data_IF_295454372737
#
_entry.id   IF_295454372737
#
_cell.length_a   1.000
_cell.length_b   1.000
_cell.length_c   1.000
_cell.angle_alpha   90.00
_cell.angle_beta   90.00
_cell.angle_gamma   90.00
#
_symmetry.space_group_name_H-M   'P 1'
#
loop_
_entity.id
_entity.type
_entity.pdbx_description
1 polymer ?
#
# COMPACT_ATOMS: atom_id res chain seq x y z
N UNK A 1 -0.32 32.62 23.06
CA UNK A 1 -0.34 32.40 21.75
C UNK A 1 -0.83 31.04 21.75
N UNK A 2 -1.60 30.44 21.28
CA UNK A 2 -2.16 29.24 21.18
C UNK A 2 -1.35 27.97 19.74
N UNK A 3 -0.37 27.41 20.28
CA UNK A 3 0.25 26.48 19.21
C UNK A 3 -0.52 25.68 18.03
N UNK A 4 -0.21 26.23 16.82
CA UNK A 4 -0.97 25.65 15.88
C UNK A 4 -1.07 24.12 16.21
N UNK A 5 -2.21 22.98 15.84
CA UNK A 5 -2.13 21.89 15.79
C UNK A 5 -1.30 21.20 15.05
N UNK A 6 -0.10 20.18 15.40
CA UNK A 6 0.53 19.92 14.29
C UNK A 6 -0.31 18.91 13.47
N UNK A 7 0.02 19.10 12.17
CA UNK A 7 -1.00 18.43 10.67
C UNK A 7 0.11 17.34 10.09
N UNK A 8 -0.74 16.27 9.90
CA UNK A 8 -0.27 14.51 9.20
C UNK A 8 -0.95 14.84 7.75
N UNK A 9 -0.54 14.46 6.75
CA UNK A 9 -1.19 13.92 5.43
C UNK A 9 -1.99 12.66 5.91
N UNK A 10 -3.12 12.18 4.99
CA UNK A 10 -3.91 11.15 4.97
C UNK A 10 -4.38 10.87 4.10
N UNK A 11 -4.54 9.46 3.00
CA UNK A 11 -5.09 9.58 1.68
C UNK A 11 -6.85 8.92 1.80
N UNK A 12 -7.34 9.79 1.66
CA UNK A 12 -9.09 9.49 1.81
C UNK A 12 -9.09 8.54 0.28
N UNK A 13 -10.07 7.60 0.49
CA UNK A 13 -10.60 6.80 -0.87
C UNK A 13 -11.83 6.80 -0.76
N UNK A 14 -12.22 6.73 -1.69
CA UNK A 14 -13.86 6.96 -1.97
C UNK A 14 -14.35 6.04 -2.59
N UNK A 15 -15.52 5.36 -3.19
CA UNK A 15 -16.10 4.55 -4.26
C UNK A 15 -16.85 5.85 -4.95
N UNK A 16 -16.13 5.94 -6.40
CA UNK A 16 -17.00 6.84 -7.60
C UNK A 16 -17.75 5.74 -8.06
N UNK A 17 -19.20 6.68 -8.35
CA UNK A 17 -20.33 6.08 -8.84
C UNK A 17 -20.16 5.47 -10.07
N UNK A 18 -20.70 4.17 -10.22
CA UNK A 18 -20.10 3.55 -11.60
C UNK A 18 -20.30 3.99 -13.07
N UNK A 19 -21.75 4.89 -13.20
CA UNK A 19 -21.93 5.95 -14.45
C UNK A 19 -20.97 6.57 -15.06
N UNK A 20 -19.83 7.11 -13.67
CA UNK A 20 -18.09 7.39 -14.42
C UNK A 20 -17.04 7.06 -15.25
N UNK A 21 -17.39 5.32 -14.74
CA UNK A 21 -16.54 4.52 -15.28
C UNK A 21 -16.08 4.13 -16.38
N UNK A 22 -17.31 4.49 -17.80
CA UNK A 22 -16.38 4.61 -19.16
C UNK A 22 -15.79 6.12 -19.09
N UNK A 23 -15.38 7.12 -18.45
CA UNK A 23 -14.63 8.41 -19.18
C UNK A 23 -13.23 8.14 -18.14
N UNK A 24 -13.27 7.29 -16.97
CA UNK A 24 -12.61 7.36 -16.36
C UNK A 24 -11.71 5.77 -17.04
N UNK A 25 -12.09 5.40 -17.43
CA UNK A 25 -11.68 4.09 -18.37
C UNK A 25 -10.94 4.82 -19.42
N UNK A 26 -11.41 5.93 -20.65
CA UNK A 26 -11.01 6.09 -21.19
C UNK A 26 -9.58 6.87 -21.27
N UNK A 27 -9.97 7.97 -20.15
CA UNK A 27 -8.47 8.78 -19.48
C UNK A 27 -7.36 7.47 -18.96
N UNK A 28 -7.69 6.27 -18.36
CA UNK A 28 -6.96 5.48 -18.19
C UNK A 28 -6.42 5.11 -19.23
N UNK A 29 -6.88 4.53 -20.50
CA UNK A 29 -6.02 4.40 -21.53
C UNK A 29 -4.97 5.17 -22.13
N UNK A 30 -5.48 6.16 -22.20
CA UNK A 30 -4.69 7.05 -22.30
C UNK A 30 -3.30 8.08 -21.92
N UNK A 31 -3.42 7.97 -20.29
CA UNK A 31 -2.63 7.43 -19.44
C UNK A 31 -1.78 6.31 -19.63
N UNK A 32 -1.98 5.13 -19.99
CA UNK A 32 -1.26 4.53 -20.50
C UNK A 32 -0.17 4.58 -21.71
N UNK A 33 -1.03 5.18 -22.68
CA UNK A 33 -0.02 5.83 -23.61
C UNK A 33 0.78 6.76 -23.38
N UNK A 34 1.00 7.97 -22.15
CA UNK A 34 1.41 9.21 -21.97
C UNK A 34 3.04 7.82 -21.23
N UNK A 35 2.54 7.05 -20.06
CA UNK A 35 3.38 6.06 -19.53
C UNK A 35 4.24 5.23 -20.38
N UNK A 36 3.49 4.71 -21.38
CA UNK A 36 4.51 3.87 -22.36
C UNK A 36 5.40 4.64 -23.30
N UNK A 37 5.10 6.21 -23.35
CA UNK A 37 5.53 6.91 -24.28
C UNK A 37 6.75 7.14 -24.22
N UNK A 38 6.84 7.87 -22.62
CA UNK A 38 8.06 8.17 -21.64
C UNK A 38 8.80 6.89 -21.82
N UNK A 39 8.50 5.47 -21.46
CA UNK A 39 9.07 4.21 -21.17
C UNK A 39 9.92 4.32 -22.51
N UNK A 40 9.50 4.46 -23.57
CA UNK A 40 9.75 3.77 -24.78
C UNK A 40 11.21 5.07 -24.90
N UNK A 41 10.72 6.69 -24.90
CA UNK A 41 11.86 7.27 -24.76
C UNK A 41 13.20 7.23 -23.53
N UNK A 42 12.94 6.77 -22.44
CA UNK A 42 13.44 6.84 -21.50
C UNK A 42 14.55 5.77 -22.02
N UNK A 43 13.75 4.67 -22.19
CA UNK A 43 14.84 3.60 -23.08
C UNK A 43 15.33 3.74 -23.76
N UNK A 44 15.30 4.44 -24.93
CA UNK A 44 15.92 4.68 -26.10
C UNK A 44 17.04 5.93 -25.47
N UNK A 45 17.09 6.75 -24.50
CA UNK A 45 17.56 7.49 -24.06
C UNK A 45 18.90 6.97 -23.05
N UNK A 46 18.59 5.57 -22.53
CA UNK A 46 19.18 4.88 -21.57
C UNK A 46 20.26 4.78 -21.59
N UNK A 47 21.06 4.43 -23.13
CA UNK A 47 22.85 4.23 -23.26
C UNK A 47 22.98 4.91 -24.36
N UNK A 48 23.72 6.18 -24.82
CA UNK A 48 23.56 6.95 -25.63
C UNK A 48 25.21 6.37 -26.24
N UNK A 49 25.33 5.92 -27.41
CA UNK A 49 27.23 5.97 -27.82
C UNK A 49 27.57 7.14 -28.29
N UNK A 50 28.79 7.81 -27.37
CA UNK A 50 29.57 8.70 -27.93
C UNK A 50 31.01 8.28 -28.60
N UNK A 51 31.19 8.92 -29.90
CA UNK A 51 32.29 8.88 -30.61
C UNK A 51 33.73 8.77 -29.63
N UNK A 52 34.81 8.00 -29.20
CA UNK A 52 35.80 7.66 -28.49
C UNK A 52 35.57 7.92 -27.19
N UNK A 53 34.57 7.48 -26.44
CA UNK A 53 33.92 7.80 -25.24
C UNK A 53 33.49 6.21 -25.09
N UNK A 54 32.87 5.42 -25.35
CA UNK A 54 31.77 4.41 -25.81
C UNK A 54 30.12 5.06 -25.35
N UNK A 55 29.68 4.28 -24.10
CA UNK A 55 28.22 4.11 -24.13
C UNK A 55 28.00 5.08 -22.28
N UNK A 56 27.38 6.15 -22.67
CA UNK A 56 26.94 7.24 -21.51
C UNK A 56 25.64 6.77 -20.96
N UNK A 57 24.99 6.38 -19.82
CA UNK A 57 23.63 6.73 -19.32
C UNK A 57 23.29 8.15 -18.84
N UNK A 58 22.33 8.67 -19.74
CA UNK A 58 22.21 10.23 -19.94
C UNK A 58 21.18 9.99 -18.98
N UNK A 59 20.85 9.65 -18.24
CA UNK A 59 19.86 9.40 -16.93
C UNK A 59 18.50 10.36 -16.51
N UNK A 60 17.82 10.34 -18.44
CA UNK A 60 16.59 11.09 -18.59
C UNK A 60 15.68 11.02 -17.28
N UNK A 61 15.42 12.77 -17.09
CA UNK A 61 14.96 13.48 -15.94
C UNK A 61 13.53 13.28 -16.00
N UNK A 62 12.86 14.02 -15.55
CA UNK A 62 10.89 13.62 -15.66
C UNK A 62 11.30 15.40 -16.51
N UNK A 63 11.86 16.05 -16.69
CA UNK A 63 11.60 17.51 -16.92
C UNK A 63 11.79 17.25 -18.97
N UNK A 64 13.49 16.05 -19.22
CA UNK A 64 13.51 16.23 -20.36
C UNK A 64 12.37 15.53 -20.99
N UNK A 65 11.84 14.16 -20.79
CA UNK A 65 11.03 13.12 -21.13
C UNK A 65 9.08 14.58 -21.63
N UNK A 66 9.05 15.11 -20.68
CA UNK A 66 8.33 16.08 -20.78
C UNK A 66 8.07 17.12 -22.16
N UNK A 67 9.69 17.10 -22.34
CA UNK A 67 9.97 18.40 -23.57
C UNK A 67 9.63 17.05 -24.90
N UNK A 68 10.07 15.78 -24.77
CA UNK A 68 10.74 15.24 -26.27
C UNK A 68 9.08 14.64 -25.97
N UNK A 69 8.39 14.02 -25.49
CA UNK A 69 7.43 13.49 -25.49
C UNK A 69 6.11 14.12 -25.67
N UNK A 70 6.04 15.74 -26.06
CA UNK A 70 4.88 16.81 -25.80
C UNK A 70 3.93 16.68 -26.71
N UNK A 71 4.06 16.12 -27.67
CA UNK A 71 3.40 15.56 -29.18
C UNK A 71 2.70 14.80 -28.58
N UNK A 72 2.70 13.55 -28.01
CA UNK A 72 1.68 12.38 -27.73
C UNK A 72 0.66 13.35 -26.95
N UNK A 73 0.60 14.24 -26.05
CA UNK A 73 -0.69 14.82 -25.41
C UNK A 73 -1.93 14.94 -26.90
N UNK A 74 -1.02 15.60 -27.59
CA UNK A 74 -2.18 16.01 -28.80
C UNK A 74 -2.94 14.70 -29.64
N UNK A 75 -1.56 13.63 -29.79
CA UNK A 75 -2.24 12.56 -30.84
C UNK A 75 -2.33 11.30 -30.03
N UNK A 76 -2.09 11.01 -28.65
CA UNK A 76 -2.50 10.07 -27.80
C UNK A 76 -3.35 9.53 -27.07
N UNK A 77 -3.54 11.25 -26.87
CA UNK A 77 -3.81 11.54 -25.28
C UNK A 77 -4.57 13.21 -24.99
N UNK A 78 -5.63 13.08 -26.12
CA UNK A 78 -5.72 14.62 -26.30
C UNK A 78 -7.43 14.73 -25.51
N UNK A 79 -7.92 14.18 -24.34
CA UNK A 79 -8.84 14.30 -23.45
C UNK A 79 -7.79 14.26 -22.01
N UNK A 80 -6.80 14.21 -21.40
CA UNK A 80 -6.14 14.46 -20.90
C UNK A 80 -5.87 15.85 -20.23
N UNK A 81 -6.09 15.80 -18.86
CA UNK A 81 -5.39 17.25 -18.39
C UNK A 81 -4.01 17.22 -18.24
N UNK A 82 -3.61 18.85 -18.30
CA UNK A 82 -2.33 19.09 -18.59
C UNK A 82 -1.52 18.35 -17.52
N UNK A 83 -1.93 18.91 -16.43
CA UNK A 83 -1.60 18.27 -15.10
C UNK A 83 -1.02 16.72 -14.74
N UNK A 84 -2.32 16.13 -15.95
CA UNK A 84 -2.39 14.61 -15.27
C UNK A 84 -0.99 13.93 -16.34
N UNK A 85 -1.24 14.99 -17.63
CA UNK A 85 -0.31 14.29 -18.68
C UNK A 85 1.85 14.42 -17.93
N UNK A 86 1.66 15.37 -17.16
CA UNK A 86 3.04 15.61 -15.96
C UNK A 86 3.24 15.01 -15.44
N UNK A 87 1.86 14.53 -14.23
CA UNK A 87 2.11 13.64 -13.50
C UNK A 87 2.24 12.26 -13.81
N UNK A 88 1.79 11.78 -14.79
CA UNK A 88 2.26 10.64 -15.34
C UNK A 88 3.60 10.06 -15.78
N UNK A 89 4.26 11.68 -15.55
CA UNK A 89 5.76 11.60 -16.77
C UNK A 89 6.55 11.44 -15.11
N UNK A 90 6.10 12.32 -14.05
CA UNK A 90 6.35 12.97 -12.82
C UNK A 90 7.03 11.21 -12.35
N UNK A 91 5.79 10.00 -12.16
CA UNK A 91 5.54 9.51 -11.37
C UNK A 91 6.33 8.00 -12.33
N UNK A 92 6.09 8.15 -13.71
CA UNK A 92 7.41 7.24 -14.04
C UNK A 92 8.61 7.52 -14.01
N UNK A 93 8.93 8.35 -13.99
CA UNK A 93 10.59 8.66 -13.84
C UNK A 93 10.90 8.54 -12.38
N UNK A 94 10.02 8.71 -11.14
CA UNK A 94 10.07 8.55 -9.66
C UNK A 94 9.79 6.58 -9.44
N UNK A 95 9.63 5.64 -10.44
CA UNK A 95 9.37 5.05 -10.11
C UNK A 95 10.86 4.39 -10.88
N UNK A 96 11.12 4.66 -12.20
CA UNK A 96 12.52 4.71 -12.99
C UNK A 96 14.12 4.55 -11.98
N UNK A 97 14.06 5.85 -11.28
CA UNK A 97 14.67 5.78 -9.98
C UNK A 97 14.50 4.89 -8.41
N UNK A 98 13.34 4.76 -8.61
CA UNK A 98 13.09 3.64 -7.27
C UNK A 98 13.78 2.31 -7.33
N UNK A 99 12.86 1.73 -8.75
CA UNK A 99 13.51 0.62 -9.04
C UNK A 99 15.12 0.30 -9.73
N UNK A 100 15.58 1.10 -9.86
CA UNK A 100 17.00 1.19 -10.93
C UNK A 100 17.23 0.94 -11.65
N UNK A 101 16.14 1.58 -13.03
CA UNK A 101 15.77 0.73 -14.38
C UNK A 101 15.39 2.11 -14.94
N UNK A 102 16.44 1.71 -16.48
CA UNK A 102 16.06 2.77 -17.29
C UNK A 102 14.28 2.37 -18.03
N UNK A 103 14.19 1.45 -18.12
CA UNK A 103 12.85 0.70 -18.49
C UNK A 103 11.91 0.20 -17.52
N UNK A 104 10.90 0.43 -17.32
CA UNK A 104 9.59 -0.15 -16.36
C UNK A 104 9.24 -1.38 -17.48
N UNK A 105 7.94 -1.63 -17.18
CA UNK A 105 6.68 -2.74 -17.26
C UNK A 105 6.25 -2.04 -18.00
N UNK A 106 5.83 -2.33 -19.72
CA UNK A 106 4.76 -2.07 -20.31
C UNK A 106 3.12 -1.41 -19.43
N UNK A 107 2.51 -0.91 -20.04
CA UNK A 107 0.78 -0.87 -18.86
C UNK A 107 0.39 -0.81 -20.35
N UNK A 108 -0.10 -2.37 -20.47
CA UNK A 108 -1.08 -3.41 -21.07
C UNK A 108 -2.76 -2.14 -20.71
N UNK A 109 -3.87 -2.16 -22.13
CA UNK A 109 -4.56 -1.39 -21.79
C UNK A 109 -5.64 -2.78 -22.00
N UNK A 110 -5.46 -3.73 -22.58
CA UNK A 110 -6.08 -4.62 -22.94
C UNK A 110 -6.07 -6.50 -22.55
N UNK A 111 -6.20 -7.27 -22.80
CA UNK A 111 -6.13 -8.53 -22.38
C UNK A 111 -5.79 -9.25 -20.80
N UNK A 112 -5.41 -10.25 -20.74
CA UNK A 112 -5.62 -10.84 -19.13
C UNK A 112 -4.64 -10.74 -18.80
N UNK A 113 -3.27 -9.85 -18.97
CA UNK A 113 -2.59 -8.80 -18.14
C UNK A 113 -2.77 -7.16 -18.57
N UNK A 114 -3.99 -6.98 -18.52
CA UNK A 114 -4.07 -5.77 -18.47
C UNK A 114 -3.78 -4.63 -17.10
N UNK A 115 -3.27 -4.01 -17.37
CA UNK A 115 -3.17 -2.95 -16.00
C UNK A 115 -4.79 -2.13 -15.60
N UNK A 116 -4.99 -2.22 -14.21
CA UNK A 116 -5.65 -1.47 -13.89
C UNK A 116 -6.08 -0.34 -14.30
N UNK A 117 -7.01 0.28 -14.38
CA UNK A 117 -7.09 2.12 -14.22
C UNK A 117 -6.95 2.25 -13.28
N UNK A 118 -5.68 4.02 -13.95
CA UNK A 118 -5.00 4.73 -12.92
C UNK A 118 -4.96 6.08 -13.86
N UNK A 119 -5.68 7.22 -12.98
CA UNK A 119 -5.39 8.82 -13.84
C UNK A 119 -4.95 9.37 -12.40
N UNK A 120 -3.94 10.04 -12.20
CA UNK A 120 -3.26 10.89 -11.26
C UNK A 120 -3.58 12.17 -11.49
N UNK A 121 -3.12 13.05 -11.15
CA UNK A 121 -3.60 14.84 -10.60
C UNK A 121 -2.79 15.23 -9.59
N UNK A 122 -2.26 16.44 -9.92
CA UNK A 122 -1.45 17.17 -9.05
C UNK A 122 -2.18 18.14 -8.43
N UNK A 123 -2.65 18.39 -6.94
CA UNK A 123 -2.51 19.50 -6.23
C UNK A 123 -3.28 20.63 -7.12
N UNK A 124 -4.97 21.05 -6.45
CA UNK A 124 -5.10 22.14 -7.32
C UNK A 124 -5.94 21.84 -8.20
N UNK A 125 -5.53 20.31 -9.21
CA UNK A 125 -6.36 19.61 -10.36
C UNK A 125 -7.82 19.76 -10.09
N UNK A 126 -8.01 18.79 -9.03
CA UNK A 126 -9.75 18.30 -8.51
C UNK A 126 -10.11 19.60 -7.12
N UNK A 127 -11.06 19.38 -7.23
CA UNK A 127 -11.67 20.50 -6.11
C UNK A 127 -13.35 19.56 -5.62
N UNK A 128 -13.66 19.75 -4.42
CA UNK A 128 -14.98 19.42 -4.78
C UNK A 128 -16.12 20.97 -4.57
N UNK A 129 -16.95 20.40 -5.12
CA UNK A 129 -18.48 21.59 -5.94
C UNK A 129 -19.65 20.66 -6.24
N UNK A 130 -20.52 21.66 -5.83
CA UNK A 130 -22.12 21.14 -5.75
C UNK A 130 -22.09 19.84 -5.56
N UNK A 131 -21.56 19.25 -4.10
CA UNK A 131 -21.80 17.83 -3.71
C UNK A 131 -20.93 16.87 -4.78
N UNK A 132 -20.05 17.14 -5.49
CA UNK A 132 -19.05 16.50 -6.21
C UNK A 132 -17.63 16.49 -5.82
N UNK A 133 -16.92 15.31 -7.02
CA UNK A 133 -15.13 16.05 -7.29
C UNK A 133 -15.57 16.38 -8.60
N UNK A 134 -14.83 17.97 -8.66
CA UNK A 134 -14.98 18.49 -10.20
C UNK A 134 -13.27 18.17 -10.55
N UNK A 135 -13.44 17.71 -11.69
CA UNK A 135 -11.92 17.24 -12.31
C UNK A 135 -11.99 17.36 -13.94
N UNK A 136 -10.68 18.43 -14.40
CA UNK A 136 -11.08 17.90 -15.74
C UNK A 136 -12.05 18.84 -16.61
N UNK A 137 -13.07 19.74 -16.19
CA UNK A 137 -14.19 20.40 -16.30
C UNK A 137 -15.55 19.09 -16.16
N UNK A 138 -15.45 17.98 -15.78
CA UNK A 138 -16.34 16.81 -15.24
C UNK A 138 -16.81 16.76 -13.71
N UNK A 139 -17.67 16.35 -13.37
CA UNK A 139 -18.55 16.20 -12.15
C UNK A 139 -18.27 14.85 -11.59
N UNK A 140 -17.77 14.39 -10.56
CA UNK A 140 -17.75 12.81 -10.07
C UNK A 140 -18.91 12.99 -9.00
N UNK A 141 -19.63 11.64 -8.88
CA UNK A 141 -20.92 11.82 -8.24
C UNK A 141 -19.94 10.78 -7.09
N UNK A 142 -19.96 10.40 -5.49
CA UNK A 142 -18.99 9.74 -4.86
C UNK A 142 -19.86 9.21 -3.70
N UNK A 143 -19.31 8.17 -3.32
CA UNK A 143 -20.27 7.72 -2.04
C UNK A 143 -19.26 8.01 -1.05
N UNK A 144 -19.58 9.83 -0.39
CA UNK A 144 -18.96 10.18 0.85
C UNK A 144 -19.85 10.00 1.90
N UNK A 145 -18.94 9.11 2.55
CA UNK A 145 -18.51 8.78 3.65
C UNK A 145 -17.60 9.84 4.85
N UNK A 146 -16.96 10.35 4.27
CA UNK A 146 -15.92 11.17 4.93
C UNK A 146 -16.41 12.99 5.26
N UNK A 147 -17.26 13.56 4.56
CA UNK A 147 -17.81 14.63 4.18
C UNK A 147 -16.52 15.27 3.40
N UNK A 148 -16.42 15.19 2.47
CA UNK A 148 -14.95 15.63 1.26
C UNK A 148 -14.93 16.84 1.46
N UNK A 149 -16.25 17.85 1.55
CA UNK A 149 -16.18 19.52 1.85
C UNK A 149 -15.51 19.82 2.50
N UNK A 150 -15.06 19.38 3.78
CA UNK A 150 -14.46 19.88 4.95
C UNK A 150 -12.77 20.06 4.41
N UNK A 151 -12.42 19.11 3.40
CA UNK A 151 -11.04 19.58 3.44
C UNK A 151 -10.44 19.67 2.14
N UNK A 152 -9.48 20.64 1.97
CA UNK A 152 -8.40 20.89 0.99
C UNK A 152 -7.96 19.68 0.23
N UNK A 153 -8.26 19.39 -1.23
CA UNK A 153 -7.22 18.60 -1.64
C UNK A 153 -6.55 18.94 -2.27
N UNK A 154 -5.44 17.95 -1.78
CA UNK A 154 -3.84 18.12 -2.65
C UNK A 154 -4.16 16.97 -3.87
N UNK A 155 -2.63 16.40 -4.15
CA UNK A 155 -2.29 15.49 -4.96
C UNK A 155 -3.49 13.88 -4.66
N UNK A 156 -3.44 13.67 -5.75
CA UNK A 156 -4.40 12.14 -5.77
C UNK A 156 -4.76 11.53 -7.27
N UNK A 157 -5.54 10.31 -7.49
CA UNK A 157 -5.74 9.68 -8.36
C UNK A 157 -7.08 9.16 -8.57
N UNK A 158 -7.26 8.85 -9.80
CA UNK A 158 -8.43 8.08 -9.70
C UNK A 158 -8.38 6.77 -9.59
N UNK A 159 -8.47 5.39 -9.20
CA UNK A 159 -8.22 3.97 -9.56
C UNK A 159 -9.20 3.30 -9.73
N UNK A 160 -8.42 2.52 -10.25
CA UNK A 160 -9.61 1.04 -10.77
C UNK A 160 -9.34 -0.26 -9.64
N UNK A 161 -10.51 -0.87 -9.42
CA UNK A 161 -9.77 -1.98 -8.43
C UNK A 161 -10.23 -3.07 -9.72
N UNK A 162 -9.82 -4.58 -9.32
CA UNK A 162 -10.09 -5.81 -10.39
C UNK A 162 -11.39 -5.95 -10.59
N UNK A 163 -12.61 -5.53 -9.80
CA UNK A 163 -13.90 -5.48 -10.46
C UNK A 163 -14.03 -5.06 -11.48
N UNK A 164 -13.45 -3.81 -11.72
CA UNK A 164 -14.03 -2.58 -12.46
C UNK A 164 -14.68 -1.57 -11.71
N UNK A 165 -14.81 -1.26 -10.18
CA UNK A 165 -15.15 -0.12 -9.68
C UNK A 165 -14.05 0.46 -9.64
N UNK A 166 -14.44 2.24 -9.35
CA UNK A 166 -13.63 3.27 -9.58
C UNK A 166 -13.45 3.94 -8.04
N UNK A 167 -12.15 4.44 -7.95
CA UNK A 167 -12.29 4.90 -6.35
C UNK A 167 -11.13 6.13 -6.72
N UNK A 168 -11.79 7.49 -5.90
CA UNK A 168 -10.84 8.91 -6.09
C UNK A 168 -9.84 8.69 -4.59
N UNK A 169 -9.25 8.74 -5.02
CA UNK A 169 -8.08 8.77 -3.72
C UNK A 169 -7.90 9.95 -3.87
N UNK A 170 -7.54 11.15 -2.65
CA UNK A 170 -7.05 12.27 -2.45
C UNK A 170 -6.37 12.61 -1.26
N UNK A 171 -5.27 12.93 -1.40
CA UNK A 171 -4.47 13.30 0.00
C UNK A 171 -4.95 14.43 0.67
N UNK A 172 -5.40 14.63 1.66
CA UNK A 172 -5.72 15.48 2.65
C UNK A 172 -5.20 15.77 3.71
N UNK A 173 -4.92 16.79 4.75
CA UNK A 173 -4.13 17.48 5.44
C UNK A 173 -5.25 16.66 6.97
N UNK A 174 -4.45 16.23 7.66
CA UNK A 174 -5.72 15.92 9.30
C UNK A 174 -4.67 16.70 10.34
N UNK A 175 -5.50 17.43 11.47
CA UNK A 175 -4.57 17.71 12.71
C UNK A 175 -4.52 16.29 12.97
N UNK A 176 -3.15 15.78 13.66
CA UNK A 176 -2.79 14.79 14.73
C UNK A 176 -3.89 14.82 15.71
N UNK A 177 -4.63 13.84 16.56
CA UNK A 177 -5.40 14.10 17.90
C UNK A 177 -4.13 13.02 18.96
N UNK A 178 -3.76 13.46 19.47
CA UNK A 178 -3.23 12.37 20.23
C UNK A 178 -3.99 11.84 21.27
N UNK A 179 -3.81 10.64 21.74
CA UNK A 179 -4.95 9.65 22.36
C UNK A 179 -4.33 10.01 23.94
N UNK A 180 -3.35 10.50 24.28
CA UNK A 180 -3.00 10.78 25.73
C UNK A 180 -2.79 9.92 26.40
N UNK A 181 -2.20 8.76 25.76
CA UNK A 181 -2.00 7.48 26.76
C UNK A 181 -0.61 7.14 26.69
N UNK A 182 0.25 6.66 28.23
CA UNK A 182 1.66 6.37 28.40
C UNK A 182 2.10 4.98 28.42
N UNK A 183 0.59 3.84 28.35
CA UNK A 183 0.55 2.53 28.47
C UNK A 183 2.26 2.15 27.14
N UNK A 184 2.59 1.37 27.04
CA UNK A 184 3.18 0.39 26.04
C UNK A 184 3.01 -0.73 25.42
N UNK A 185 2.52 -1.45 24.49
CA UNK A 185 2.57 -2.75 24.05
C UNK A 185 3.61 -3.30 23.22
N UNK A 186 3.91 -4.59 23.42
CA UNK A 186 4.71 -5.40 22.42
C UNK A 186 3.69 -6.26 21.79
N UNK A 187 3.88 -6.13 20.11
CA UNK A 187 3.34 -6.65 19.44
C UNK A 187 4.73 -7.90 19.11
N UNK A 188 4.17 -9.44 18.69
CA UNK A 188 4.75 -10.42 18.43
C UNK A 188 4.07 -11.07 17.33
N UNK A 189 4.36 -11.39 16.43
CA UNK A 189 3.97 -11.88 15.04
C UNK A 189 4.04 -13.83 14.31
N UNK A 190 2.66 -14.27 14.64
CA UNK A 190 2.82 -15.69 14.51
C UNK A 190 1.67 -15.91 13.42
N UNK A 191 2.18 -17.63 12.80
CA UNK A 191 0.95 -18.00 12.04
C UNK A 191 -0.30 -18.52 12.70
N UNK A 192 0.01 -19.16 13.83
CA UNK A 192 -1.17 -19.49 14.85
C UNK A 192 -2.02 -18.53 15.22
N UNK A 193 -1.46 -17.32 15.78
CA UNK A 193 -2.68 -16.02 16.04
C UNK A 193 -1.56 -15.19 15.17
N UNK A 194 -2.11 -14.54 14.12
CA UNK A 194 -1.39 -13.40 13.35
C UNK A 194 -0.70 -12.09 14.01
N UNK A 195 -0.65 -11.87 15.35
CA UNK A 195 -0.56 -10.90 16.82
C UNK A 195 -1.12 -11.48 17.53
N UNK A 196 -0.09 -11.48 18.54
CA UNK A 196 0.04 -11.69 20.08
C UNK A 196 0.68 -10.08 20.94
N UNK A 197 -0.10 -9.50 21.54
CA UNK A 197 0.22 -8.49 22.82
C UNK A 197 0.75 -8.76 23.74
N UNK A 198 1.69 -7.94 24.27
CA UNK A 198 2.35 -8.29 25.45
C UNK A 198 0.82 -8.68 27.24
N UNK A 199 -0.15 -8.05 26.86
CA UNK A 199 -1.05 -7.62 27.57
C UNK A 199 -2.07 -9.50 27.40
N UNK A 200 -1.64 -10.04 26.04
CA UNK A 200 -2.90 -11.21 25.87
C UNK A 200 -3.45 -11.11 25.21
N UNK A 201 -3.95 -10.07 24.85
CA UNK A 201 -4.67 -9.69 23.14
C UNK A 201 -4.14 -9.98 22.63
N UNK A 202 -5.10 -10.97 21.49
CA UNK A 202 -4.90 -11.72 20.09
C UNK A 202 -5.48 -11.13 19.24
N UNK A 203 -4.70 -11.26 17.69
CA UNK A 203 -5.08 -11.14 16.24
C UNK A 203 -5.28 -12.47 16.18
N UNK A 204 -6.23 -12.95 15.67
CA UNK A 204 -6.46 -14.50 15.71
C UNK A 204 -6.17 -14.96 14.44
N UNK A 205 -6.15 -16.27 13.80
CA UNK A 205 -6.19 -16.74 12.84
C UNK A 205 -7.33 -17.17 12.04
N UNK A 206 -7.98 -16.10 11.81
CA UNK A 206 -9.20 -16.26 10.27
C UNK A 206 -9.45 -16.98 9.36
N UNK A 207 -8.16 -17.71 8.75
CA UNK A 207 -7.67 -18.00 7.95
C UNK A 207 -8.95 -17.62 6.20
N UNK A 208 -8.63 -16.65 5.91
CA UNK A 208 -9.51 -15.63 5.59
C UNK A 208 -9.69 -15.91 4.04
N UNK A 209 -8.29 -16.92 3.41
CA UNK A 209 -8.07 -17.15 2.36
C UNK A 209 -8.87 -18.72 2.41
N UNK A 210 -8.60 -19.17 3.01
CA UNK A 210 -8.95 -21.24 3.53
C UNK A 210 -10.34 -21.36 3.28
N UNK A 211 -10.47 -20.28 3.96
CA UNK A 211 -12.35 -20.41 4.09
C UNK A 211 -12.93 -20.78 2.44
N UNK A 212 -12.61 -19.84 2.22
CA UNK A 212 -13.03 -19.27 0.32
C UNK A 212 -12.55 -20.61 -0.62
N UNK A 213 -11.05 -21.06 -0.25
CA UNK A 213 -10.32 -21.92 -1.22
C UNK A 213 -11.25 -22.68 -2.60
N UNK A 214 -11.96 -23.50 -1.47
CA UNK A 214 -12.82 -24.51 -2.24
C UNK A 214 -13.82 -24.12 -3.14
N UNK A 215 -14.50 -22.74 -2.67
CA UNK A 215 -15.31 -22.41 -3.72
C UNK A 215 -14.70 -20.92 -5.28
N UNK A 216 -13.41 -20.90 -4.49
CA UNK A 216 -12.00 -19.81 -5.56
C UNK A 216 -12.31 -21.34 -6.52
N UNK A 217 -11.57 -21.91 -5.75
CA UNK A 217 -11.36 -23.31 -7.08
C UNK A 217 -12.08 -23.74 -7.75
N UNK A 218 -13.71 -24.43 -7.62
CA UNK A 218 -14.99 -24.17 -8.15
C UNK A 218 -14.89 -23.41 -9.36
N UNK A 219 -14.81 -21.90 -8.61
CA UNK A 219 -15.06 -21.06 -9.79
C UNK A 219 -13.94 -20.80 -11.14
N UNK A 220 -12.82 -21.02 -10.52
CA UNK A 220 -11.65 -21.36 -11.37
C UNK A 220 -11.87 -21.97 -12.42
N UNK A 221 -11.91 -23.37 -12.16
CA UNK A 221 -12.47 -24.54 -12.59
C UNK A 221 -13.26 -23.77 -14.25
N UNK A 222 -14.73 -23.59 -13.52
CA UNK A 222 -15.61 -23.12 -14.62
C UNK A 222 -15.41 -21.84 -15.05
N UNK A 223 -14.36 -21.64 -15.30
CA UNK A 223 -13.82 -19.95 -15.81
C UNK A 223 -14.34 -18.59 -15.73
N UNK A 224 -15.70 -18.92 -14.23
CA UNK A 224 -16.14 -17.68 -13.76
C UNK A 224 -15.27 -16.54 -13.67
N UNK A 225 -14.69 -15.65 -14.56
CA UNK A 225 -13.94 -14.68 -14.05
C UNK A 225 -14.22 -13.37 -13.20
N UNK A 226 -15.74 -13.54 -13.43
CA UNK A 226 -16.23 -12.35 -12.09
C UNK A 226 -16.27 -12.88 -10.82
N UNK A 227 -16.59 -14.62 -10.79
CA UNK A 227 -16.95 -14.98 -9.30
C UNK A 227 -15.81 -15.37 -8.98
N UNK A 228 -14.69 -15.29 -9.71
CA UNK A 228 -13.46 -14.85 -9.27
C UNK A 228 -12.47 -14.30 -8.71
N UNK A 229 -12.78 -12.92 -9.25
CA UNK A 229 -12.82 -11.38 -8.56
C UNK A 229 -13.38 -11.32 -7.69
N UNK A 230 -14.96 -11.60 -7.10
CA UNK A 230 -15.74 -11.48 -6.36
C UNK A 230 -15.02 -12.21 -4.81
N UNK A 231 -14.98 -13.28 -5.18
CA UNK A 231 -14.24 -14.30 -4.01
C UNK A 231 -12.49 -13.57 -3.76
N UNK A 232 -11.55 -13.11 -4.99
CA UNK A 232 -10.72 -12.42 -4.33
C UNK A 232 -10.69 -11.00 -3.51
N UNK A 233 -11.87 -10.13 -3.96
CA UNK A 233 -12.39 -8.91 -3.03
C UNK A 233 -12.56 -9.54 -2.09
N UNK A 234 -13.51 -10.50 -1.93
CA UNK A 234 -14.03 -10.95 -0.09
C UNK A 234 -12.84 -11.21 0.52
N UNK A 235 -12.21 -12.19 0.14
CA UNK A 235 -10.83 -12.33 0.99
C UNK A 235 -9.90 -11.38 1.22
N UNK A 236 -9.69 -10.35 0.42
CA UNK A 236 -9.11 -9.63 0.47
C UNK A 236 -9.77 -8.08 1.51
N UNK A 237 -11.17 -7.99 1.94
CA UNK A 237 -11.39 -6.98 2.30
C UNK A 237 -11.51 -7.47 3.91
N UNK A 238 -11.85 -8.92 4.14
CA UNK A 238 -11.93 -9.92 5.47
C UNK A 238 -10.74 -9.42 5.83
N UNK A 239 -10.06 -9.87 5.57
CA UNK A 239 -8.10 -9.54 5.93
C UNK A 239 -8.27 -8.11 6.58
N UNK A 240 -8.10 -7.02 5.21
CA UNK A 240 -8.60 -5.50 5.16
C UNK A 240 -8.97 -5.10 6.83
N UNK A 241 -10.53 -5.25 7.11
CA UNK A 241 -10.92 -5.75 8.13
C UNK A 241 -10.60 -5.64 9.42
N UNK A 242 -10.35 -7.17 9.49
CA UNK A 242 -9.57 -7.23 11.05
C UNK A 242 -8.41 -6.95 11.15
N UNK A 243 -7.40 -6.64 10.26
CA UNK A 243 -6.17 -5.73 10.37
C UNK A 243 -6.69 -4.32 11.17
N UNK A 244 -7.60 -3.43 10.37
CA UNK A 244 -8.19 -2.20 10.61
C UNK A 244 -8.59 -1.89 11.84
N UNK A 245 -9.58 -3.27 12.17
CA UNK A 245 -9.85 -3.28 13.36
C UNK A 245 -8.63 -3.57 14.59
N UNK A 246 -8.01 -4.27 14.74
CA UNK A 246 -6.77 -4.71 15.40
C UNK A 246 -5.98 -3.12 15.99
N UNK A 247 -5.47 -2.73 14.40
CA UNK A 247 -4.63 -1.59 14.49
C UNK A 247 -4.92 -0.41 14.81
N UNK A 248 -6.50 -0.13 14.94
CA UNK A 248 -6.90 0.97 15.69
C UNK A 248 -7.18 0.52 17.24
N UNK A 249 -8.12 -0.66 17.71
CA UNK A 249 -7.63 -0.39 19.15
C UNK A 249 -6.41 -0.18 19.77
N UNK A 250 -5.19 -1.03 18.95
CA UNK A 250 -3.96 -1.05 19.59
C UNK A 250 -3.57 1.05 19.42
N UNK A 251 -3.49 2.04 18.75
CA UNK A 251 -3.52 3.16 18.99
C UNK A 251 -4.26 3.70 19.24
N UNK A 252 -5.67 3.37 19.71
CA UNK A 252 -6.89 4.34 20.75
C UNK A 252 -5.93 4.13 22.23
N UNK A 253 -5.88 2.76 22.44
CA UNK A 253 -6.04 2.31 23.72
C UNK A 253 -3.81 2.10 24.54
N UNK A 254 -3.25 2.74 23.25
CA UNK A 254 -1.33 2.54 24.02
C UNK A 254 -1.03 3.96 23.48
N UNK A 255 0.60 4.60 24.12
CA UNK A 255 0.74 5.51 23.70
C UNK A 255 2.59 5.11 23.25
N UNK A 256 2.49 3.74 22.96
CA UNK A 256 3.47 3.39 22.11
C UNK A 256 3.25 1.57 22.25
N UNK A 257 3.50 1.50 20.57
CA UNK A 257 3.47 0.08 20.23
C UNK A 257 4.89 -0.24 19.43
N UNK A 258 5.78 -1.00 20.21
CA UNK A 258 6.56 -2.16 19.64
C UNK A 258 6.52 -3.44 19.20
N UNK A 259 6.35 -3.28 18.22
CA UNK A 259 6.29 -4.74 16.90
C UNK A 259 7.60 -5.29 16.21
N UNK A 260 7.48 -6.95 16.26
CA UNK A 260 8.69 -7.44 15.58
C UNK A 260 8.80 -7.30 14.49
N UNK A 261 10.21 -7.45 13.92
CA UNK A 261 10.39 -7.41 12.61
C UNK A 261 10.31 -9.01 11.98
N UNK A 262 9.09 -9.65 11.72
CA UNK A 262 8.66 -10.44 10.91
C UNK A 262 8.97 -10.37 8.87
N UNK A 263 9.82 -10.64 8.52
CA UNK A 263 9.94 -10.46 6.88
C UNK A 263 9.43 -11.18 5.83
N UNK A 264 7.95 -10.85 6.39
CA UNK A 264 6.87 -11.03 5.33
C UNK A 264 7.39 -11.80 4.00
N UNK A 265 8.09 -10.83 3.39
CA UNK A 265 8.66 -11.28 1.84
C UNK A 265 9.68 -12.68 1.60
N UNK A 266 10.11 -12.44 2.78
CA UNK A 266 11.13 -13.90 2.84
C UNK A 266 10.22 -14.89 3.50
N UNK A 267 9.25 -15.01 4.30
CA UNK A 267 8.86 -16.29 4.62
C UNK A 267 7.57 -16.60 3.40
N UNK A 268 7.55 -15.53 2.66
CA UNK A 268 6.42 -16.10 1.36
C UNK A 268 6.79 -16.81 0.76
N UNK A 269 8.24 -16.61 0.07
CA UNK A 269 9.00 -17.60 -0.67
C UNK A 269 9.10 -19.25 -0.43
N UNK A 270 8.94 -19.47 1.24
CA UNK A 270 8.50 -20.87 1.51
C UNK A 270 7.24 -21.54 1.16
N UNK A 271 7.28 -22.50 1.99
CA UNK A 271 5.78 -23.24 1.56
C UNK A 271 4.70 -22.59 2.71
N UNK A 272 5.05 -21.64 3.64
CA UNK A 272 4.38 -20.93 4.27
C UNK A 272 4.08 -19.91 3.47
N UNK A 273 3.73 -19.42 2.25
CA UNK A 273 3.36 -18.59 1.72
C UNK A 273 1.88 -18.16 1.58
N UNK A 274 0.97 -19.38 1.92
CA UNK A 274 -0.49 -19.01 1.65
C UNK A 274 -0.68 -18.35 2.94
N UNK A 275 -0.12 -19.06 4.54
CA UNK A 275 -0.28 -18.73 5.88
C UNK A 275 -0.02 -17.55 5.86
N UNK A 276 1.36 -16.85 5.55
CA UNK A 276 1.63 -15.91 5.66
C UNK A 276 1.34 -14.20 4.83
N UNK A 277 0.70 -14.37 3.63
CA UNK A 277 -0.05 -13.77 3.23
C UNK A 277 -1.57 -13.39 3.37
N UNK A 278 -2.31 -14.59 4.14
CA UNK A 278 -3.44 -14.41 4.61
C UNK A 278 -2.84 -13.73 6.27
N UNK A 279 -2.49 -13.62 6.88
CA UNK A 279 -1.47 -12.66 8.15
C UNK A 279 -1.96 -11.40 7.98
N UNK A 280 -0.89 -11.32 6.76
CA UNK A 280 -1.15 -9.92 6.35
C UNK A 280 0.19 -9.37 7.35
N UNK A 281 0.71 -9.01 7.87
CA UNK A 281 1.74 -8.63 8.44
C UNK A 281 2.46 -7.52 7.81
N UNK A 282 2.96 -7.27 6.77
CA UNK A 282 3.34 -6.13 6.05
C UNK A 282 2.39 -4.90 6.27
N UNK A 283 1.21 -5.15 6.05
CA UNK A 283 0.09 -4.67 5.82
C UNK A 283 -0.47 -4.13 7.34
N UNK A 284 -0.51 -4.86 8.27
CA UNK A 284 -0.48 -4.36 9.89
C UNK A 284 0.60 -3.43 10.41
N UNK A 285 1.93 -3.81 9.86
CA UNK A 285 2.81 -2.97 10.07
C UNK A 285 2.44 -1.39 9.81
N UNK A 286 2.18 -1.35 8.18
CA UNK A 286 2.01 0.26 7.62
C UNK A 286 0.48 0.59 8.34
N UNK A 287 -0.52 -0.14 8.97
CA UNK A 287 -1.34 0.03 9.15
C UNK A 287 -1.62 0.58 10.73
N UNK A 288 -0.34 0.64 11.83
CA UNK A 288 -0.36 0.42 13.12
C UNK A 288 0.85 2.02 12.26
N UNK A 289 1.80 1.68 11.79
CA UNK A 289 2.71 2.90 11.41
C UNK A 289 1.54 4.49 11.55
N UNK A 290 0.95 4.54 10.17
CA UNK A 290 -0.08 5.46 9.94
C UNK A 290 -0.65 5.98 10.57
N UNK A 291 -1.49 5.11 11.47
CA UNK A 291 -2.47 5.37 12.46
C UNK A 291 -1.77 5.66 13.87
N UNK A 292 -0.37 5.52 14.01
CA UNK A 292 0.38 6.21 15.28
C UNK A 292 1.34 7.41 15.05
N UNK A 293 1.48 7.43 13.61
CA UNK A 293 1.30 9.27 13.25
C UNK A 293 0.34 9.84 13.76
N UNK A 294 -1.05 9.52 13.54
CA UNK A 294 -1.96 10.26 13.37
C UNK A 294 -2.48 10.60 14.86
N UNK A 295 -1.97 9.58 15.57
CA UNK A 295 -2.88 9.67 17.14
C UNK A 295 -1.44 9.86 18.33
N UNK A 296 -0.37 10.21 17.52
CA UNK A 296 0.65 10.98 18.63
C UNK A 296 1.31 9.69 19.40
N UNK A 297 1.24 8.62 18.51
CA UNK A 297 1.61 7.73 19.19
C UNK A 297 2.86 7.26 19.02
N UNK A 298 3.56 6.63 19.80
CA UNK A 298 5.32 6.61 19.18
C UNK A 298 5.21 4.78 19.04
N UNK A 299 5.60 4.79 17.61
CA UNK A 299 5.47 2.91 16.60
C UNK A 299 7.34 2.78 16.32
N UNK A 300 7.35 1.85 16.79
CA UNK A 300 8.97 0.83 16.29
C UNK A 300 8.51 0.04 15.86
N UNK A 301 9.21 -0.93 14.82
CA UNK A 301 9.81 -1.97 14.54
C UNK A 301 11.14 -2.89 14.79
N UNK A 302 10.79 -3.30 15.42
CA UNK A 302 12.28 -4.08 16.15
C UNK A 302 12.25 -5.06 15.79
N UNK A 303 13.68 -5.63 15.67
CA UNK A 303 14.45 -7.09 15.43
C UNK A 303 14.04 -8.20 16.60
N UNK A 304 13.85 -8.97 16.27
CA UNK A 304 12.92 -9.91 17.18
C UNK A 304 14.27 -11.20 17.01
N UNK A 305 15.50 -10.71 16.54
CA UNK A 305 17.01 -11.43 16.83
C UNK A 305 16.83 -11.75 18.33
N UNK A 306 16.99 -13.40 18.40
CA UNK A 306 17.12 -13.65 20.19
C UNK A 306 16.00 -13.36 21.12
N UNK A 307 14.51 -12.72 20.81
CA UNK A 307 13.13 -12.71 21.48
C UNK A 307 13.11 -14.13 21.65
N UNK A 308 13.35 -15.44 21.28
CA UNK A 308 12.72 -16.46 21.79
C UNK A 308 14.26 -17.20 22.80
N UNK A 309 14.92 -16.52 22.44
CA UNK A 309 16.69 -16.97 23.16
C UNK A 309 16.47 -16.07 24.71
N UNK A 310 15.87 -14.92 24.55
CA UNK A 310 16.76 -14.39 25.69
C UNK A 310 15.66 -14.88 27.12
N UNK A 311 15.75 -14.59 28.42
CA UNK A 311 15.25 -14.79 29.27
C UNK A 311 14.46 -13.34 29.55
N UNK A 312 12.68 -13.54 29.79
CA UNK A 312 11.86 -12.39 29.94
C UNK A 312 12.65 -11.72 31.16
N UNK A 313 12.87 -12.84 32.46
CA UNK A 313 13.45 -12.54 33.81
C UNK A 313 14.29 -11.68 34.08
N UNK A 314 15.92 -12.32 33.49
CA UNK A 314 17.32 -12.17 33.67
C UNK A 314 17.71 -11.53 32.21
N UNK A 315 17.16 -11.51 31.37
CA UNK A 315 18.10 -10.68 30.18
C UNK A 315 19.16 -11.70 29.58
N UNK A 316 19.44 -12.81 30.06
CA UNK A 316 20.40 -14.09 29.68
C UNK A 316 19.94 -14.73 28.37
N UNK A 317 21.06 -15.38 27.98
CA UNK A 317 21.23 -16.16 26.57
C UNK A 317 21.67 -16.96 26.63
N UNK A 318 21.52 -18.41 27.65
CA UNK A 318 22.65 -19.26 28.24
C UNK A 318 22.05 -20.28 27.15
N UNK A 319 23.16 -21.52 26.58
CA UNK A 319 23.22 -21.95 25.50
C UNK A 319 22.35 -23.06 25.22
N UNK A 320 21.72 -23.18 26.70
CA UNK A 320 20.42 -24.06 26.49
C UNK A 320 18.95 -23.35 26.20
N UNK A 321 19.10 -21.79 25.73
CA UNK A 321 18.00 -21.27 25.24
C UNK A 321 17.31 -21.82 23.99
N UNK A 322 15.93 -21.93 23.95
CA UNK A 322 15.19 -22.74 22.75
C UNK A 322 15.90 -21.41 21.32
N UNK A 323 16.05 -22.74 20.88
CA UNK A 323 17.00 -22.29 19.39
C UNK A 323 17.20 -23.38 18.28
N UNK A 324 16.93 -22.04 16.90
CA UNK A 324 16.33 -22.96 15.61
C UNK A 324 14.72 -23.21 15.75
N UNK A 325 14.74 -24.26 14.94
CA UNK A 325 12.91 -25.24 14.45
C UNK A 325 13.06 -26.09 15.58
N UNK A 326 13.58 -26.28 16.53
CA UNK A 326 13.60 -27.70 17.02
C UNK A 326 13.19 -26.91 18.84
N UNK A 327 13.56 -25.66 18.74
CA UNK A 327 13.02 -24.63 19.51
C UNK A 327 12.04 -23.91 19.48
N UNK A 328 11.02 -24.08 18.38
CA UNK A 328 10.10 -23.55 18.41
C UNK A 328 8.55 -24.26 18.92
N UNK A 329 9.46 -25.59 19.14
CA UNK A 329 8.49 -27.17 19.82
C UNK A 329 8.06 -26.36 21.35
N UNK A 330 9.55 -25.62 21.92
CA UNK A 330 9.04 -25.76 23.32
C UNK A 330 8.32 -25.20 23.85
N UNK A 331 7.18 -25.40 24.73
CA UNK A 331 6.01 -24.27 25.26
C UNK A 331 6.64 -23.55 26.44
N UNK A 332 7.56 -24.68 27.68
CA UNK A 332 7.82 -24.17 29.03
C UNK A 332 9.30 -24.19 28.34
N UNK A 333 10.31 -23.10 29.14
CA UNK A 333 11.76 -23.57 29.74
C UNK A 333 11.95 -22.76 30.90
N UNK A 334 12.92 -23.22 31.45
CA UNK A 334 13.15 -22.81 32.54
C UNK A 334 14.55 -22.35 32.63
N UNK A 335 14.82 -20.72 32.56
CA UNK A 335 16.55 -20.32 32.29
C UNK A 335 17.54 -20.82 33.58
N UNK A 336 18.34 -21.19 33.15
CA UNK A 336 19.53 -21.86 34.05
C UNK A 336 20.03 -20.43 34.28
N UNK A 337 19.98 -19.23 34.26
CA UNK A 337 20.52 -18.07 34.78
C UNK A 337 19.64 -17.82 36.10
N UNK A 338 18.35 -17.69 35.89
CA UNK A 338 17.44 -17.11 37.04
C UNK A 338 16.29 -18.14 37.73
N UNK A 339 16.33 -19.46 37.07
CA UNK A 339 14.95 -19.97 37.63
C UNK A 339 13.63 -20.08 37.03
N UNK A 340 13.51 -18.90 36.34
CA UNK A 340 12.33 -18.35 36.25
C UNK A 340 12.04 -19.15 34.97
#
# INVERSE_FOLDING_TARGET
MEAKPKMQTKTISIRVRDKHAPLLRQWAFEVNQVWNAANEESALLSWVPVPGVGWINCGTSAFDLQKTIQHVRASRAPNLHSHTYQEVIAVHAKARKQFKANKLRWRCSSGPRRSLGWVPFKVGSAVWKDGRVRYNGHFFKVWDSYGLSQYKFRSGSFSEDARGRWYFNVVVEVPIEPNGKTSAIGIDLGLKDYATCSDGIKLEAHKFYRDLEPKLGIQQRAGNKKQVKNIHAKIKNRRKDALHKFSRAMVEDHGAIVIGNVSSSKLAKTKMAKSVMDAGWFMLKTQLQYKAIGRGVWFKEVDERYSTQVCSCCGGIPDSSPKGRAGLGVRSWVCPCCGA
#
